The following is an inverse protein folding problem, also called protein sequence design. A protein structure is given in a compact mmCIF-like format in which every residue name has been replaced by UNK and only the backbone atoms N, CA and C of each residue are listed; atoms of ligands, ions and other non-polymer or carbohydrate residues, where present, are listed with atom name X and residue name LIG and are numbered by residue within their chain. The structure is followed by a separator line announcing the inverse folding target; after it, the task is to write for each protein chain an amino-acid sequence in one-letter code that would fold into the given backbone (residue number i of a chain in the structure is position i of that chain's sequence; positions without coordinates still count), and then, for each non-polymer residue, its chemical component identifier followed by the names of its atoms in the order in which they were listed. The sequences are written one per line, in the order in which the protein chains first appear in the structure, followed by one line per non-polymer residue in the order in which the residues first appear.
data_IF_612431477325
#
_entry.id   IF_612431477325
#
_cell.length_a   1.000
_cell.length_b   1.000
_cell.length_c   1.000
_cell.angle_alpha   90.00
_cell.angle_beta   90.00
_cell.angle_gamma   90.00
#
_symmetry.space_group_name_H-M   'P 1'
#
loop_
_entity.id
_entity.type
_entity.pdbx_description
1 polymer ?
#
# COMPACT_ATOMS: atom_id res chain seq x y z
N UNK A 1 -2.96 12.91 -0.01
CA UNK A 1 -2.86 13.06 -1.50
C UNK A 1 -4.16 14.12 -1.96
N UNK A 2 -4.98 13.80 -2.09
CA UNK A 2 -6.37 14.36 -2.23
C UNK A 2 -6.74 15.48 -1.46
N UNK A 3 -6.25 15.46 -0.01
CA UNK A 3 -6.54 16.61 0.92
C UNK A 3 -5.50 17.92 0.39
N UNK A 4 -4.22 17.26 0.15
CA UNK A 4 -3.50 18.66 -0.57
C UNK A 4 -3.52 19.11 -1.77
N UNK A 5 -4.53 18.21 -2.61
CA UNK A 5 -5.12 18.50 -4.12
C UNK A 5 -5.68 19.73 -3.74
N UNK A 6 -6.80 19.15 -3.02
CA UNK A 6 -7.85 19.85 -2.82
C UNK A 6 -7.50 21.34 -1.50
N UNK A 7 -6.32 21.48 -0.93
CA UNK A 7 -6.06 22.33 0.11
C UNK A 7 -5.11 23.72 -0.38
N UNK A 8 -4.51 22.88 -1.26
CA UNK A 8 -3.42 24.26 -2.39
C UNK A 8 -3.51 24.09 -3.98
N UNK A 9 -4.49 23.24 -3.95
CA UNK A 9 -4.46 23.11 -5.97
C UNK A 9 -6.01 24.16 -6.55
N UNK A 10 -6.59 24.01 -5.20
CA UNK A 10 -8.12 24.47 -5.22
C UNK A 10 -9.00 22.72 -6.50
N UNK A 11 -8.76 21.79 -6.26
CA UNK A 11 -9.41 20.61 -6.92
C UNK A 11 -10.55 20.52 -6.14
N UNK A 12 -11.51 20.25 -6.24
CA UNK A 12 -12.92 19.45 -5.80
C UNK A 12 -12.96 18.29 -6.49
N UNK A 13 -12.45 17.06 -5.23
CA UNK A 13 -12.56 16.12 -5.24
C UNK A 13 -13.56 15.47 -4.60
N UNK A 14 -14.26 14.59 -5.11
CA UNK A 14 -15.47 13.38 -4.82
C UNK A 14 -14.48 12.01 -4.83
N UNK A 15 -14.72 11.31 -3.65
CA UNK A 15 -14.36 10.07 -3.58
C UNK A 15 -15.51 9.08 -3.69
N UNK A 16 -15.08 8.12 -5.08
CA UNK A 16 -16.47 7.23 -4.67
C UNK A 16 -15.94 5.46 -4.46
N UNK A 17 -16.39 4.58 -3.60
CA UNK A 17 -15.40 3.59 -3.21
C UNK A 17 -16.86 2.59 -2.73
N UNK A 18 -16.28 1.14 -2.69
CA UNK A 18 -17.22 0.42 -2.03
C UNK A 18 -17.28 0.63 -0.56
N UNK A 19 -18.58 -0.37 0.08
CA UNK A 19 -18.31 -0.06 1.49
C UNK A 19 -17.97 -0.91 2.18
N UNK A 20 -16.75 -2.46 1.39
CA UNK A 20 -15.96 -3.02 1.71
C UNK A 20 -15.03 -2.58 3.17
N UNK A 21 -15.31 -3.46 4.27
CA UNK A 21 -13.88 -2.93 5.10
C UNK A 21 -12.77 -4.29 4.90
N UNK A 22 -13.52 -4.89 4.15
CA UNK A 22 -11.73 -5.97 4.44
C UNK A 22 -11.75 -6.26 2.48
N UNK A 23 -10.92 -6.84 2.52
CA UNK A 23 -10.42 -7.42 0.84
C UNK A 23 -10.91 -8.63 0.36
N UNK A 24 -11.97 -9.60 1.24
CA UNK A 24 -12.28 -10.80 1.15
C UNK A 24 -14.00 -10.44 0.62
N UNK A 25 -14.69 -8.98 1.16
CA UNK A 25 -15.51 -8.27 1.12
C UNK A 25 -15.97 -7.85 -0.47
N UNK A 26 -14.47 -7.77 -1.50
CA UNK A 26 -14.57 -7.14 -2.46
C UNK A 26 -15.11 -8.60 -3.58
N UNK A 27 -15.15 -9.58 -3.34
CA UNK A 27 -15.88 -10.70 -3.54
C UNK A 27 -16.48 -11.50 -2.93
N UNK A 28 -16.45 -11.76 -2.04
CA UNK A 28 -17.11 -12.64 -1.29
C UNK A 28 -18.46 -12.14 -0.26
N UNK A 29 -19.43 -12.43 0.07
CA UNK A 29 -20.73 -11.61 0.60
C UNK A 29 -20.36 -12.20 2.31
N UNK A 30 -19.19 -13.13 2.75
CA UNK A 30 -18.80 -13.33 3.78
C UNK A 30 -17.72 -12.59 4.62
N UNK A 31 -17.33 -11.25 3.33
CA UNK A 31 -16.16 -10.51 3.83
C UNK A 31 -17.14 -9.08 4.74
N UNK A 32 -16.59 -8.56 5.55
CA UNK A 32 -17.14 -7.46 6.16
C UNK A 32 -16.99 -6.46 5.57
N UNK A 33 -17.79 -5.75 5.64
CA UNK A 33 -18.78 -4.88 4.98
C UNK A 33 -19.32 -3.91 5.98
N UNK A 34 -19.10 -2.11 5.72
CA UNK A 34 -20.06 -1.85 6.58
C UNK A 34 -21.47 -1.39 6.29
N UNK A 35 -22.47 -1.42 7.39
CA UNK A 35 -23.67 -1.32 7.55
C UNK A 35 -24.36 -0.46 6.60
N UNK A 36 -25.43 -0.05 5.79
CA UNK A 36 -26.16 0.91 5.70
C UNK A 36 -26.18 1.70 6.60
N UNK A 37 -26.66 1.47 7.67
CA UNK A 37 -26.81 2.86 8.65
C UNK A 37 -25.82 3.93 9.21
N UNK A 38 -24.02 2.73 8.66
CA UNK A 38 -22.97 3.66 9.18
C UNK A 38 -22.86 4.18 7.80
N UNK A 39 -22.90 5.62 7.86
CA UNK A 39 -23.07 7.05 7.17
C UNK A 39 -22.01 6.42 5.86
N UNK A 40 -22.71 6.05 4.43
CA UNK A 40 -22.48 5.53 2.76
C UNK A 40 -21.75 7.16 2.49
N UNK A 41 -22.70 7.96 2.95
CA UNK A 41 -21.65 9.51 3.08
C UNK A 41 -21.37 10.00 3.90
N UNK A 42 -19.86 10.63 4.21
CA UNK A 42 -19.28 11.06 5.32
C UNK A 42 -18.25 11.80 4.43
N UNK A 43 -18.09 13.08 4.95
CA UNK A 43 -16.70 13.73 4.37
C UNK A 43 -15.62 13.81 5.81
N UNK A 44 -14.39 13.28 5.24
CA UNK A 44 -13.04 13.44 5.83
C UNK A 44 -12.31 14.42 5.36
N UNK A 45 -12.04 15.54 6.54
CA UNK A 45 -11.33 16.25 6.71
C UNK A 45 -12.67 17.28 5.45
N UNK A 46 -11.76 17.63 4.75
CA UNK A 46 -12.57 18.35 3.44
C UNK A 46 -13.08 17.49 2.26
N UNK A 47 -12.67 16.54 2.24
CA UNK A 47 -13.15 15.29 1.02
C UNK A 47 -14.62 14.88 1.35
N UNK A 48 -15.13 14.25 0.18
CA UNK A 48 -16.80 13.91 0.64
C UNK A 48 -16.46 12.76 -0.20
N UNK A 49 -16.68 11.44 0.55
CA UNK A 49 -16.55 10.20 0.26
C UNK A 49 -18.35 9.47 0.30
N UNK A 50 -17.95 9.21 -0.86
CA UNK A 50 -19.92 8.06 -1.45
C UNK A 50 -19.06 6.72 -0.92
N UNK A 51 -19.80 5.75 -0.37
CA UNK A 51 -19.47 4.31 -0.14
C UNK A 51 -20.80 3.70 -0.88
N UNK A 52 -20.78 2.90 -1.99
CA UNK A 52 -21.67 2.27 -2.73
C UNK A 52 -21.67 0.50 -1.78
N UNK A 53 -22.72 -0.17 -1.85
CA UNK A 53 -22.52 -1.62 -1.28
C UNK A 53 -22.41 -2.04 -2.48
N UNK A 54 -21.93 -3.39 -2.26
CA UNK A 54 -21.43 -4.52 -3.27
C UNK A 54 -22.51 -5.28 -3.57
N UNK A 55 -22.69 -5.04 -4.82
CA UNK A 55 -23.85 -6.26 -5.38
C UNK A 55 -23.18 -7.42 -5.40
N UNK A 56 -23.65 -8.38 -5.16
CA UNK A 56 -23.05 -10.26 -4.61
C UNK A 56 -23.97 -11.02 -5.61
N UNK A 57 -25.61 -10.59 -5.60
CA UNK A 57 -26.72 -11.46 -6.28
C UNK A 57 -26.72 -11.72 -7.47
N UNK A 58 -25.71 -11.03 -8.56
CA UNK A 58 -25.63 -11.09 -9.89
C UNK A 58 -24.81 -12.25 -10.28
N UNK A 59 -24.98 -13.21 -11.48
CA UNK A 59 -23.89 -13.52 -12.01
C UNK A 59 -22.84 -12.86 -12.83
N UNK A 60 -22.00 -13.47 -13.16
CA UNK A 60 -21.10 -12.90 -13.85
C UNK A 60 -21.39 -12.31 -15.17
N UNK A 61 -22.54 -13.47 -15.49
CA UNK A 61 -22.89 -13.47 -17.18
C UNK A 61 -23.86 -12.36 -17.47
N UNK A 62 -25.16 -12.35 -16.38
CA UNK A 62 -25.76 -10.77 -15.75
C UNK A 62 -25.17 -9.57 -15.81
N UNK A 63 -23.92 -9.60 -15.09
CA UNK A 63 -23.38 -8.48 -15.24
C UNK A 63 -23.05 -7.63 -16.53
N UNK A 64 -22.33 -9.15 -17.02
CA UNK A 64 -22.08 -8.68 -18.70
C UNK A 64 -23.14 -8.35 -19.28
N UNK A 65 -24.14 -8.69 -19.32
CA UNK A 65 -25.50 -8.27 -20.12
C UNK A 65 -26.10 -6.99 -19.64
N UNK A 66 -26.02 -6.56 -18.25
CA UNK A 66 -26.35 -4.90 -18.16
C UNK A 66 -25.41 -3.99 -18.97
N UNK A 67 -23.90 -4.52 -18.23
CA UNK A 67 -23.17 -3.29 -18.67
C UNK A 67 -23.12 -3.43 -20.39
N UNK A 68 -23.73 -4.45 -21.58
CA UNK A 68 -23.56 -4.03 -22.86
C UNK A 68 -25.03 -3.69 -23.30
N UNK A 69 -25.64 -3.36 -22.25
CA UNK A 69 -27.33 -2.25 -22.43
C UNK A 69 -26.74 -1.04 -22.42
N UNK A 70 -25.18 -0.65 -22.07
CA UNK A 70 -24.75 0.63 -21.91
C UNK A 70 -23.96 0.92 -23.35
N UNK A 71 -24.67 1.94 -24.18
CA UNK A 71 -24.01 2.53 -25.73
C UNK A 71 -22.14 2.44 -24.93
N UNK A 72 -22.07 3.44 -24.07
CA UNK A 72 -20.96 3.96 -23.92
C UNK A 72 -19.58 3.01 -23.24
N UNK A 73 -20.54 1.79 -22.93
CA UNK A 73 -19.53 0.53 -22.52
C UNK A 73 -19.13 -0.54 -24.08
N UNK A 74 -20.25 0.09 -24.75
CA UNK A 74 -19.72 -1.04 -26.00
C UNK A 74 -18.33 -0.32 -26.83
N UNK A 75 -18.19 1.19 -27.02
CA UNK A 75 -17.15 1.68 -27.30
C UNK A 75 -15.72 1.80 -26.79
N UNK A 76 -15.40 0.96 -25.57
CA UNK A 76 -14.52 0.38 -24.68
C UNK A 76 -13.66 -0.52 -25.71
N UNK A 77 -14.68 -1.22 -26.15
CA UNK A 77 -13.87 -2.35 -27.25
C UNK A 77 -12.78 -3.61 -26.28
N UNK A 78 -13.75 -3.33 -25.47
CA UNK A 78 -13.19 -4.76 -24.34
C UNK A 78 -13.58 -5.74 -24.61
N UNK A 79 -12.96 -6.98 -24.82
CA UNK A 79 -12.97 -8.58 -25.07
C UNK A 79 -13.97 -9.33 -23.69
N UNK A 80 -14.85 -9.88 -24.00
CA UNK A 80 -15.94 -10.70 -22.91
C UNK A 80 -15.11 -11.04 -22.12
N UNK A 81 -14.22 -12.07 -22.24
CA UNK A 81 -13.15 -12.55 -21.50
C UNK A 81 -12.50 -11.79 -20.49
N UNK A 82 -11.86 -10.20 -20.71
CA UNK A 82 -11.19 -9.18 -20.21
C UNK A 82 -13.12 -8.67 -19.48
N UNK A 83 -13.60 -8.48 -19.27
CA UNK A 83 -14.96 -7.88 -18.59
C UNK A 83 -15.01 -9.16 -17.62
N UNK A 84 -15.30 -10.38 -18.09
CA UNK A 84 -15.41 -11.29 -16.85
C UNK A 84 -14.54 -11.69 -16.29
N UNK A 85 -13.15 -11.53 -16.66
CA UNK A 85 -12.25 -11.79 -15.57
C UNK A 85 -11.91 -10.61 -14.59
N UNK A 86 -12.25 -9.00 -14.65
CA UNK A 86 -12.85 -8.05 -13.86
C UNK A 86 -13.65 -8.16 -13.03
N UNK A 87 -14.56 -8.44 -13.41
CA UNK A 87 -16.13 -9.09 -12.79
C UNK A 87 -16.05 -10.15 -11.70
N UNK A 88 -15.52 -10.88 -11.63
CA UNK A 88 -14.70 -12.11 -10.85
C UNK A 88 -14.02 -11.45 -9.74
N UNK A 89 -12.87 -10.29 -10.14
CA UNK A 89 -11.85 -9.83 -9.34
C UNK A 89 -13.01 -8.46 -8.40
N UNK A 90 -14.01 -8.24 -8.86
CA UNK A 90 -15.04 -7.35 -7.92
C UNK A 90 -14.39 -5.68 -7.97
N UNK A 91 -14.87 -5.52 -6.96
CA UNK A 91 -15.89 -5.28 -6.37
C UNK A 91 -17.20 -4.61 -7.46
N UNK A 92 -18.54 -5.55 -8.04
CA UNK A 92 -19.64 -4.79 -8.88
C UNK A 92 -20.27 -3.78 -7.51
N UNK A 93 -20.32 -2.79 -8.50
CA UNK A 93 -20.83 -1.42 -7.83
C UNK A 93 -22.20 -1.12 -8.50
N UNK A 94 -23.54 -1.92 -8.71
CA UNK A 94 -24.19 -1.73 -9.47
C UNK A 94 -24.83 -0.21 -9.33
N UNK A 95 -25.13 0.46 -8.36
CA UNK A 95 -25.67 1.61 -8.01
C UNK A 95 -24.81 3.30 -8.08
N UNK A 96 -23.54 2.62 -8.42
CA UNK A 96 -22.13 3.49 -8.48
C UNK A 96 -22.52 3.98 -10.07
N UNK A 97 -22.97 2.81 -10.93
CA UNK A 97 -22.90 2.40 -12.47
C UNK A 97 -23.99 3.40 -12.71
N UNK A 98 -25.52 3.09 -11.99
CA UNK A 98 -26.59 3.65 -12.39
C UNK A 98 -26.63 5.59 -11.92
N UNK A 99 -25.84 5.42 -10.72
CA UNK A 99 -25.62 7.25 -10.40
C UNK A 99 -24.93 7.86 -11.00
N UNK A 100 -24.00 7.37 -11.97
CA UNK A 100 -23.56 8.13 -13.45
C UNK A 100 -24.37 7.73 -14.42
N UNK A 101 -25.08 7.37 -14.46
CA UNK A 101 -25.64 6.94 -15.62
C UNK A 101 -27.16 7.78 -15.69
N UNK A 102 -27.18 8.55 -14.31
CA UNK A 102 -28.63 8.81 -14.36
C UNK A 102 -28.59 10.66 -13.91
N UNK A 103 -27.14 11.25 -13.40
CA UNK A 103 -26.95 12.27 -12.74
C UNK A 103 -26.33 13.09 -13.95
N UNK A 104 -27.47 13.69 -14.08
CA UNK A 104 -26.89 15.01 -15.71
C UNK A 104 -26.39 16.24 -14.46
N UNK A 105 -25.78 15.77 -13.48
CA UNK A 105 -25.34 17.39 -12.82
C UNK A 105 -23.87 17.43 -12.49
N UNK A 106 -23.00 15.68 -12.71
CA UNK A 106 -22.00 16.28 -12.17
C UNK A 106 -21.05 16.43 -13.40
N UNK A 107 -20.32 17.54 -13.64
CA UNK A 107 -18.98 17.58 -14.78
C UNK A 107 -17.80 17.55 -13.96
N UNK A 108 -16.91 16.87 -14.08
CA UNK A 108 -15.80 16.68 -13.58
C UNK A 108 -15.09 16.49 -14.66
N UNK A 109 -13.46 17.19 -14.69
CA UNK A 109 -12.77 17.20 -15.64
C UNK A 109 -11.69 16.27 -15.62
N UNK A 110 -11.58 15.68 -14.85
CA UNK A 110 -11.03 14.22 -15.01
C UNK A 110 -11.48 12.98 -14.10
N UNK A 111 -11.18 11.06 -14.26
CA UNK A 111 -11.50 10.69 -13.38
C UNK A 111 -10.09 9.96 -13.16
N UNK A 112 -9.29 9.65 -11.85
CA UNK A 112 -8.54 8.98 -11.47
C UNK A 112 -8.86 7.70 -10.28
N UNK A 113 -8.92 6.28 -11.10
CA UNK A 113 -8.57 4.78 -10.10
C UNK A 113 -7.64 4.33 -10.02
N UNK A 114 -7.67 4.01 -9.27
CA UNK A 114 -6.13 2.71 -8.22
C UNK A 114 -6.75 1.50 -8.48
N UNK A 115 -5.43 0.39 -8.15
CA UNK A 115 -5.69 -0.64 -7.48
C UNK A 115 -5.97 -1.49 -8.73
N UNK A 116 -4.86 -1.97 -9.62
CA UNK A 116 -5.12 -3.05 -10.81
C UNK A 116 -5.28 -4.76 -9.95
N UNK A 117 -5.87 -5.78 -10.31
CA UNK A 117 -6.65 -5.61 -11.52
C UNK A 117 -8.23 -5.60 -11.20
N UNK A 118 -8.86 -4.94 -10.21
CA UNK A 118 -10.08 -4.56 -10.05
C UNK A 118 -10.98 -4.07 -10.93
N UNK A 119 -12.21 -4.46 -10.67
CA UNK A 119 -13.64 -3.81 -11.41
C UNK A 119 -13.93 -2.82 -11.93
N UNK A 120 -13.04 -1.78 -10.60
CA UNK A 120 -13.38 -0.35 -10.52
C UNK A 120 -12.46 0.15 -11.74
N UNK A 121 -11.29 -0.32 -12.55
CA UNK A 121 -10.76 0.11 -13.61
C UNK A 121 -11.90 0.48 -15.22
N UNK A 122 -12.26 -0.78 -14.76
CA UNK A 122 -13.98 -0.90 -16.02
C UNK A 122 -14.79 0.10 -15.59
N UNK A 123 -15.15 0.29 -14.68
CA UNK A 123 -15.91 1.26 -14.19
C UNK A 123 -15.64 2.61 -14.81
N UNK A 124 -14.23 3.31 -14.34
CA UNK A 124 -13.86 4.44 -14.71
C UNK A 124 -13.35 4.39 -16.48
N UNK A 125 -13.12 3.42 -16.92
CA UNK A 125 -13.05 3.82 -18.07
C UNK A 125 -14.45 4.05 -18.94
N UNK A 126 -15.64 3.44 -18.32
CA UNK A 126 -16.66 3.79 -18.76
C UNK A 126 -17.54 4.98 -18.44
N UNK A 127 -17.13 5.67 -17.54
CA UNK A 127 -17.52 6.80 -16.88
C UNK A 127 -16.83 7.98 -17.54
N UNK A 128 -15.55 7.12 -18.20
CA UNK A 128 -14.69 8.89 -18.40
C UNK A 128 -15.48 8.93 -20.30
N UNK A 129 -15.72 7.75 -20.60
CA UNK A 129 -16.67 7.90 -21.87
C UNK A 129 -17.85 8.27 -21.65
N UNK A 130 -18.52 7.85 -20.60
CA UNK A 130 -19.91 8.51 -20.49
C UNK A 130 -20.09 10.01 -20.39
N UNK A 131 -18.71 10.41 -19.78
CA UNK A 131 -18.67 12.24 -18.93
C UNK A 131 -17.69 12.99 -20.29
N UNK A 132 -16.95 11.88 -21.28
CA UNK A 132 -16.16 12.79 -22.21
C UNK A 132 -14.69 13.33 -21.50
N UNK A 133 -14.70 12.80 -20.50
CA UNK A 133 -13.21 13.35 -19.95
C UNK A 133 -12.39 12.43 -19.81
N UNK A 134 -10.93 12.92 -19.68
CA UNK A 134 -9.46 11.95 -19.11
C UNK A 134 -9.66 10.42 -17.86
N UNK A 135 -9.15 10.07 -18.25
CA UNK A 135 -9.11 8.70 -17.41
C UNK A 135 -7.58 8.63 -16.66
N UNK A 136 -7.27 8.11 -15.47
CA UNK A 136 -6.15 8.00 -14.98
C UNK A 136 -6.04 7.02 -14.29
N UNK A 137 -5.38 6.11 -14.09
CA UNK A 137 -5.02 4.57 -13.59
C UNK A 137 -3.61 4.82 -12.73
N UNK A 138 -3.31 4.49 -11.51
CA UNK A 138 -2.54 4.49 -10.64
C UNK A 138 -2.69 2.62 -10.51
N UNK A 139 -2.00 1.86 -11.07
CA UNK A 139 -1.83 0.80 -10.98
C UNK A 139 -1.44 -0.18 -9.85
N UNK A 140 -0.13 0.02 -9.26
CA UNK A 140 0.10 -0.27 -8.01
C UNK A 140 0.70 -1.54 -8.06
N UNK A 141 1.15 -1.91 -9.32
CA UNK A 141 1.86 -2.99 -9.85
C UNK A 141 2.33 -3.85 -9.12
N UNK A 142 2.13 -5.27 -8.94
CA UNK A 142 2.93 -6.29 -7.83
C UNK A 142 3.56 -7.25 -9.03
N UNK A 143 4.65 -6.99 -9.61
CA UNK A 143 5.40 -7.65 -10.49
C UNK A 143 5.72 -9.18 -10.46
N UNK A 144 5.98 -9.48 -9.23
CA UNK A 144 6.48 -11.15 -8.71
C UNK A 144 5.19 -11.90 -8.32
N UNK A 145 3.75 -11.49 -8.31
CA UNK A 145 2.32 -11.90 -8.10
C UNK A 145 2.10 -12.44 -9.88
N UNK A 146 1.88 -14.01 -10.24
CA UNK A 146 1.07 -14.68 -11.39
C UNK A 146 -0.33 -13.11 -12.04
N UNK A 147 -1.23 -12.90 -11.09
CA UNK A 147 -2.30 -12.45 -11.01
C UNK A 147 -1.75 -10.80 -11.98
N UNK A 148 -0.95 -10.29 -11.54
CA UNK A 148 -0.53 -9.11 -12.90
C UNK A 148 0.06 -9.44 -13.89
N UNK A 149 0.32 -10.83 -14.24
CA UNK A 149 0.77 -11.11 -15.30
C UNK A 149 0.17 -11.44 -16.29
N UNK A 150 -1.29 -11.72 -16.36
CA UNK A 150 -2.00 -11.92 -17.23
C UNK A 150 -2.54 -10.99 -18.23
N UNK A 151 -2.50 -11.47 -19.36
CA UNK A 151 -2.14 -11.06 -20.74
C UNK A 151 -3.59 -10.31 -21.29
N UNK A 152 -4.76 -11.04 -20.95
CA UNK A 152 -5.74 -10.38 -21.10
C UNK A 152 -6.28 -9.43 -19.95
N UNK A 153 -5.91 -9.16 -18.81
CA UNK A 153 -6.04 -7.90 -17.94
C UNK A 153 -5.32 -7.01 -17.94
N UNK A 154 -3.95 -6.91 -18.47
CA UNK A 154 -2.87 -6.10 -18.86
C UNK A 154 -3.75 -5.09 -20.08
N UNK A 155 -4.25 -5.60 -21.22
CA UNK A 155 -5.12 -5.10 -22.21
C UNK A 155 -5.72 -3.53 -21.85
N UNK A 156 -6.35 -3.21 -20.81
CA UNK A 156 -7.22 -2.36 -20.31
C UNK A 156 -6.20 -1.32 -19.79
N UNK A 157 -5.21 -1.70 -19.48
CA UNK A 157 -3.96 -0.53 -19.13
C UNK A 157 -3.73 0.60 -20.00
N UNK A 158 -3.68 -0.14 -21.37
CA UNK A 158 -3.17 0.91 -22.94
C UNK A 158 -4.58 1.79 -22.99
N UNK A 159 -6.00 1.61 -22.66
CA UNK A 159 -7.31 2.02 -22.39
C UNK A 159 -7.06 3.50 -21.62
N UNK A 160 -6.13 3.75 -20.94
CA UNK A 160 -6.30 4.74 -20.19
C UNK A 160 -5.52 5.97 -21.15
N UNK A 161 -5.85 6.85 -20.52
CA UNK A 161 -5.50 8.31 -21.09
C UNK A 161 -3.89 8.82 -20.48
N UNK A 162 -3.83 8.73 -19.15
CA UNK A 162 -2.47 8.20 -18.34
C UNK A 162 -2.41 6.97 -17.58
N UNK A 163 -1.13 6.91 -17.31
CA UNK A 163 -1.00 5.86 -16.24
C UNK A 163 0.01 6.15 -14.86
N UNK A 164 -0.02 6.42 -13.93
CA UNK A 164 1.08 6.79 -12.64
C UNK A 164 1.64 5.38 -12.63
N UNK A 165 2.51 5.04 -12.69
CA UNK A 165 3.44 4.16 -12.12
C UNK A 165 4.21 4.26 -10.49
N UNK A 166 4.24 3.99 -9.98
CA UNK A 166 5.39 4.37 -8.65
C UNK A 166 6.68 4.03 -9.13
N UNK A 167 6.91 3.31 -9.79
CA UNK A 167 8.40 3.22 -9.73
C UNK A 167 8.87 3.21 -11.55
N UNK A 168 10.41 3.36 -11.57
CA UNK A 168 10.68 3.32 -12.85
C UNK A 168 10.64 1.54 -13.77
N UNK A 169 10.53 0.54 -12.59
CA UNK A 169 10.77 -0.59 -12.94
C UNK A 169 9.52 -1.12 -13.22
N UNK A 170 8.54 -0.68 -12.35
CA UNK A 170 7.10 -0.61 -13.10
C UNK A 170 6.49 0.15 -14.26
N UNK A 171 7.25 1.25 -14.68
CA UNK A 171 6.95 2.07 -15.84
C UNK A 171 7.45 1.21 -17.27
N UNK A 172 8.58 0.34 -16.90
CA UNK A 172 9.66 -0.41 -17.49
C UNK A 172 8.68 -1.55 -17.98
N UNK A 173 8.06 -2.25 -16.92
CA UNK A 173 7.48 -3.10 -17.29
C UNK A 173 6.08 -3.20 -18.08
N UNK A 174 5.22 -2.14 -17.98
CA UNK A 174 4.24 -1.42 -18.56
C UNK A 174 4.67 -1.25 -20.00
N UNK A 175 6.06 -0.30 -20.65
CA UNK A 175 6.13 -0.70 -21.48
C UNK A 175 6.89 -1.87 -22.39
N UNK A 176 7.29 -2.41 -22.05
CA UNK A 176 7.98 -3.49 -22.26
C UNK A 176 7.31 -4.58 -23.35
N UNK A 177 6.51 -5.11 -21.37
CA UNK A 177 5.81 -6.42 -21.60
C UNK A 177 4.50 -6.30 -21.67
N UNK A 178 4.31 -5.39 -21.54
CA UNK A 178 2.39 -4.86 -21.47
C UNK A 178 2.45 -3.80 -23.10
N UNK A 179 2.97 -3.42 -23.62
CA UNK A 179 3.41 -2.53 -24.86
C UNK A 179 2.36 -1.03 -24.55
N UNK A 180 2.72 -0.14 -23.43
CA UNK A 180 1.50 0.63 -23.68
C UNK A 180 3.08 1.58 -23.85
N UNK A 181 2.60 2.88 -24.32
CA UNK A 181 3.22 3.96 -25.03
C UNK A 181 3.94 4.64 -23.74
N UNK A 182 4.87 5.06 -23.81
CA UNK A 182 6.27 5.91 -22.87
C UNK A 182 5.36 7.17 -22.22
N UNK A 183 5.00 7.75 -23.28
CA UNK A 183 4.01 9.25 -23.29
C UNK A 183 3.34 9.31 -22.45
N UNK A 184 2.16 7.78 -22.10
CA UNK A 184 1.10 7.90 -21.43
C UNK A 184 1.59 7.18 -19.87
N UNK A 185 2.59 7.46 -19.57
CA UNK A 185 3.33 6.87 -18.21
C UNK A 185 4.15 7.69 -17.69
N UNK A 186 4.04 8.65 -16.26
CA UNK A 186 4.37 9.21 -15.57
C UNK A 186 4.75 8.53 -14.43
N UNK A 187 5.85 8.54 -13.46
CA UNK A 187 6.32 8.16 -12.75
C UNK A 187 6.20 8.54 -11.23
N UNK A 188 4.99 8.85 -10.61
CA UNK A 188 4.88 9.41 -9.31
C UNK A 188 4.99 8.12 -8.30
N UNK A 189 6.17 8.20 -7.51
CA UNK A 189 5.91 7.46 -6.28
C UNK A 189 5.04 7.99 -4.91
N UNK A 190 5.51 7.16 -3.99
CA UNK A 190 4.09 7.16 -3.40
C UNK A 190 4.54 8.28 -1.91
N UNK A 191 3.34 8.73 -1.16
CA UNK A 191 4.16 9.87 -0.52
C UNK A 191 4.05 9.06 1.30
N UNK A 192 4.18 9.99 2.21
CA UNK A 192 4.36 9.40 3.34
C UNK A 192 4.36 11.13 4.39
N UNK A 193 3.26 11.44 5.24
CA UNK A 193 3.20 11.88 6.26
C UNK A 193 4.56 11.72 7.01
N UNK A 194 5.50 12.73 6.54
CA UNK A 194 6.67 12.75 7.61
C UNK A 194 6.52 13.24 9.04
N UNK A 195 5.49 14.19 9.05
CA UNK A 195 4.96 15.05 10.05
C UNK A 195 4.85 13.81 11.40
N UNK A 196 4.01 13.06 10.81
CA UNK A 196 3.63 12.08 11.91
C UNK A 196 4.69 11.47 12.48
N UNK A 197 5.90 10.29 11.82
CA UNK A 197 6.58 9.87 11.76
C UNK A 197 7.77 10.87 13.09
N UNK A 198 8.61 11.66 12.31
CA UNK A 198 9.25 12.92 12.54
C UNK A 198 8.84 12.41 14.71
N UNK A 199 10.30 11.90 15.38
CA UNK A 199 10.59 12.16 16.37
C UNK A 199 11.23 13.73 16.80
N UNK A 200 10.13 14.47 17.02
CA UNK A 200 10.48 15.79 17.51
C UNK A 200 10.80 15.71 19.40
N UNK A 201 12.42 15.58 19.76
CA UNK A 201 12.74 15.77 21.18
C UNK A 201 12.29 16.55 21.88
N UNK A 202 12.13 17.99 21.06
CA UNK A 202 11.79 19.08 21.95
C UNK A 202 10.03 19.45 22.15
N UNK A 203 9.23 18.86 21.70
CA UNK A 203 7.75 19.22 21.95
C UNK A 203 6.46 18.38 22.32
N UNK A 204 7.15 16.91 22.88
CA UNK A 204 6.35 16.38 23.57
C UNK A 204 6.53 16.00 24.61
N UNK A 205 5.81 16.40 25.66
CA UNK A 205 5.76 15.64 26.93
C UNK A 205 4.75 14.94 27.70
N UNK A 206 3.74 14.62 26.22
CA UNK A 206 2.61 14.02 26.62
C UNK A 206 2.53 12.98 25.06
N UNK A 207 3.76 11.96 24.84
CA UNK A 207 4.05 10.69 23.67
C UNK A 207 3.86 9.47 24.51
N UNK A 208 2.71 8.58 23.95
CA UNK A 208 2.63 7.04 23.84
C UNK A 208 3.73 6.47 23.86
N UNK A 209 4.43 5.81 24.87
CA UNK A 209 5.74 5.55 24.57
C UNK A 209 5.47 4.35 24.52
N UNK A 210 6.39 3.37 22.95
CA UNK A 210 6.32 1.89 23.02
C UNK A 210 6.68 1.16 23.68
N UNK A 211 8.05 0.94 24.18
CA UNK A 211 9.09 0.37 25.26
C UNK A 211 8.65 0.41 26.72
N UNK A 212 7.57 1.76 27.09
CA UNK A 212 7.36 2.10 28.10
C UNK A 212 5.55 0.90 28.32
N UNK A 213 5.24 0.54 27.75
CA UNK A 213 3.88 0.35 27.08
C UNK A 213 3.90 -1.37 27.35
N UNK A 214 4.88 -2.20 26.26
CA UNK A 214 4.92 -3.58 26.11
C UNK A 214 6.33 -3.78 26.32
N UNK A 215 7.22 -3.41 26.62
CA UNK A 215 8.69 -4.11 27.42
C UNK A 215 8.36 -4.67 28.70
N UNK A 216 9.30 -5.71 29.21
CA UNK A 216 9.50 -5.93 30.42
C UNK A 216 10.25 -4.46 31.37
N UNK A 217 9.81 -4.32 32.49
CA UNK A 217 10.35 -2.77 33.10
C UNK A 217 12.10 -2.81 32.99
N UNK A 218 12.73 -4.27 33.36
CA UNK A 218 14.31 -4.49 33.20
C UNK A 218 14.76 -4.40 31.41
N UNK A 219 13.97 -4.21 30.81
CA UNK A 219 14.08 -4.89 29.56
C UNK A 219 13.74 -3.66 28.76
N UNK A 220 13.42 -2.16 29.09
CA UNK A 220 13.06 -1.08 28.60
C UNK A 220 14.40 -0.86 27.45
N UNK A 221 15.52 -1.33 27.80
CA UNK A 221 16.72 -0.64 26.59
C UNK A 221 17.11 -1.77 25.56
N UNK A 222 16.47 -2.57 25.49
CA UNK A 222 16.06 -3.46 24.89
C UNK A 222 16.12 -2.61 23.19
N UNK A 223 16.58 -3.47 22.33
CA UNK A 223 16.68 -3.37 20.90
C UNK A 223 15.27 -3.59 19.97
N UNK A 224 14.51 -2.79 19.45
CA UNK A 224 13.43 -3.09 18.93
C UNK A 224 13.49 -3.25 17.28
N UNK A 225 13.13 -4.40 17.11
CA UNK A 225 13.13 -4.83 15.28
C UNK A 225 11.88 -4.83 14.90
N UNK A 226 11.19 -3.51 13.71
CA UNK A 226 9.71 -3.71 13.77
C UNK A 226 9.77 -4.13 12.08
N UNK A 227 8.51 -4.93 12.35
CA UNK A 227 7.63 -5.07 10.65
C UNK A 227 6.59 -4.41 11.05
N UNK A 228 6.33 -3.79 9.94
CA UNK A 228 4.74 -3.53 9.71
C UNK A 228 4.21 -3.79 8.41
N UNK A 229 3.20 -4.57 8.24
CA UNK A 229 2.73 -5.50 6.88
C UNK A 229 1.70 -6.22 6.94
N UNK A 230 1.18 -6.96 6.28
CA UNK A 230 1.06 -8.37 5.87
C UNK A 230 1.59 -9.21 6.41
N UNK A 231 1.39 -9.97 7.38
CA UNK A 231 1.88 -11.13 7.51
C UNK A 231 1.93 -12.56 6.73
N UNK A 232 2.63 -12.35 5.83
CA UNK A 232 2.39 -13.76 5.03
C UNK A 232 3.99 -13.96 4.87
N UNK A 233 3.74 -14.74 3.99
CA UNK A 233 5.02 -15.44 2.89
C UNK A 233 5.54 -14.11 1.60
N UNK A 234 4.73 -13.69 1.34
CA UNK A 234 5.17 -12.99 0.14
C UNK A 234 5.70 -11.51 0.48
N UNK A 235 5.28 -11.11 2.12
CA UNK A 235 5.91 -9.86 2.74
C UNK A 235 7.00 -10.28 3.43
N UNK A 236 7.76 -11.54 3.42
CA UNK A 236 8.87 -11.72 4.25
C UNK A 236 8.54 -11.94 5.68
N UNK A 237 7.35 -12.10 6.52
CA UNK A 237 7.34 -12.13 7.49
C UNK A 237 7.76 -13.75 8.39
N UNK A 238 7.28 -14.65 6.71
CA UNK A 238 7.84 -16.26 7.72
C UNK A 238 9.23 -16.01 7.74
N UNK A 239 9.87 -15.52 6.57
CA UNK A 239 11.63 -15.72 6.55
C UNK A 239 11.97 -15.09 7.88
N UNK A 240 11.30 -13.91 8.67
CA UNK A 240 11.88 -13.16 9.77
C UNK A 240 11.60 -14.17 10.77
N UNK A 241 10.69 -14.63 11.14
CA UNK A 241 10.27 -15.44 12.12
C UNK A 241 11.72 -16.79 11.86
N UNK A 242 11.63 -17.04 10.98
CA UNK A 242 13.08 -18.54 10.83
C UNK A 242 14.01 -17.91 11.48
N UNK A 243 14.78 -16.20 11.06
CA UNK A 243 15.54 -15.80 11.29
C UNK A 243 16.05 -15.49 13.02
N UNK A 244 14.82 -15.16 13.81
CA UNK A 244 14.97 -14.81 14.94
C UNK A 244 15.93 -15.65 15.82
N UNK A 245 16.11 -17.11 15.49
CA UNK A 245 17.04 -17.86 16.54
C UNK A 245 18.16 -17.80 16.34
N UNK A 246 18.76 -17.82 14.96
CA UNK A 246 19.95 -16.98 14.33
C UNK A 246 20.39 -15.53 15.05
N UNK A 247 19.48 -14.74 15.09
CA UNK A 247 19.82 -13.28 15.30
C UNK A 247 19.77 -13.69 17.03
N UNK A 248 19.67 -14.20 17.70
CA UNK A 248 19.30 -14.29 19.36
C UNK A 248 20.76 -15.22 19.58
N UNK A 249 21.41 -16.05 18.88
CA UNK A 249 22.44 -16.78 18.98
C UNK A 249 23.84 -15.16 19.04
N UNK A 250 23.52 -14.08 18.57
CA UNK A 250 24.46 -12.74 18.47
C UNK A 250 24.12 -11.67 19.21
N UNK A 251 22.62 -11.82 19.41
CA UNK A 251 21.88 -10.65 19.97
C UNK A 251 20.99 -10.89 20.94
N UNK A 252 21.18 -10.54 22.46
CA UNK A 252 20.01 -11.65 23.72
C UNK A 252 18.91 -10.65 23.80
N UNK A 253 19.67 -9.12 23.92
CA UNK A 253 18.60 -8.35 24.20
C UNK A 253 17.72 -7.46 22.92
N UNK A 254 16.62 -8.34 22.77
CA UNK A 254 16.13 -7.90 21.60
C UNK A 254 14.36 -8.19 21.35
N UNK A 255 13.75 -7.18 21.01
CA UNK A 255 12.19 -7.39 20.82
C UNK A 255 12.32 -7.45 19.51
N UNK A 256 11.06 -8.23 19.16
CA UNK A 256 10.69 -8.06 17.33
C UNK A 256 9.11 -7.89 17.66
N UNK A 257 8.68 -6.79 16.99
CA UNK A 257 7.31 -6.17 16.80
C UNK A 257 6.60 -6.44 15.32
N UNK A 258 5.60 -7.04 15.41
CA UNK A 258 4.65 -7.17 13.75
C UNK A 258 3.47 -6.80 14.17
N UNK A 259 3.59 -6.19 13.43
CA UNK A 259 2.21 -5.17 12.99
C UNK A 259 1.17 -5.76 11.82
N UNK A 260 0.19 -5.85 12.04
CA UNK A 260 -0.62 -5.83 10.22
C UNK A 260 -1.82 -7.45 10.85
N UNK A 261 -2.09 -7.68 9.64
CA UNK A 261 -2.63 -9.30 9.74
C UNK A 261 -2.08 -10.44 9.02
N UNK A 262 -2.44 -11.27 9.85
CA UNK A 262 -1.74 -12.42 10.24
C UNK A 262 -2.54 -13.58 9.46
N UNK A 263 -1.68 -14.06 8.34
CA UNK A 263 -1.75 -15.48 7.34
C UNK A 263 -1.54 -16.79 8.69
N UNK A 264 -3.09 -17.74 8.09
CA UNK A 264 -2.28 -18.85 9.08
C UNK A 264 -0.93 -19.84 8.73
N UNK A 265 -0.06 -19.48 8.10
CA UNK A 265 1.26 -19.94 7.68
C UNK A 265 2.19 -19.13 8.89
N UNK A 266 1.98 -17.82 8.96
CA UNK A 266 2.91 -16.92 9.37
C UNK A 266 2.31 -17.35 11.42
N UNK A 267 1.03 -18.08 11.67
CA UNK A 267 0.57 -17.93 12.76
C UNK A 267 1.00 -19.84 13.10
N UNK A 268 1.28 -20.67 12.47
CA UNK A 268 1.86 -21.65 12.27
C UNK A 268 3.33 -21.47 12.38
N UNK A 269 3.93 -20.66 11.98
CA UNK A 269 5.25 -20.68 12.51
C UNK A 269 5.62 -19.85 13.28
N UNK A 270 5.06 -18.56 13.66
CA UNK A 270 5.00 -18.13 14.86
C UNK A 270 5.17 -18.82 16.59
N UNK A 271 4.02 -20.03 16.28
CA UNK A 271 3.87 -20.69 17.06
C UNK A 271 5.19 -22.16 17.98
N UNK A 272 5.85 -22.39 16.51
CA UNK A 272 7.46 -22.51 17.03
C UNK A 272 8.43 -21.72 17.57
N UNK A 273 8.00 -20.42 16.96
CA UNK A 273 9.28 -19.23 17.38
C UNK A 273 9.24 -19.24 18.79
N UNK A 274 7.41 -19.45 19.28
CA UNK A 274 7.32 -18.66 20.78
C UNK A 274 7.86 -19.63 21.96
N UNK A 275 7.96 -20.92 21.65
CA UNK A 275 8.47 -22.10 21.80
C UNK A 275 10.62 -21.94 22.66
N UNK A 276 10.61 -20.89 21.88
CA UNK A 276 12.27 -20.55 22.08
C UNK A 276 12.23 -19.58 23.34
N UNK A 277 12.94 -19.77 24.46
CA UNK A 277 12.33 -19.09 25.90
C UNK A 277 13.34 -18.07 25.63
N UNK A 278 13.87 -17.49 24.87
CA UNK A 278 14.44 -16.09 24.77
C UNK A 278 13.45 -14.88 23.49
N UNK A 279 12.78 -16.05 22.71
CA UNK A 279 12.35 -15.15 22.00
C UNK A 279 11.02 -14.28 22.51
N UNK A 280 10.75 -12.75 22.25
CA UNK A 280 10.38 -11.94 22.39
C UNK A 280 10.07 -10.86 21.27
N UNK A 281 8.10 -11.26 21.28
CA UNK A 281 7.61 -11.35 20.39
C UNK A 281 6.67 -10.54 20.83
N UNK A 282 6.19 -9.52 20.27
CA UNK A 282 4.98 -8.62 20.38
C UNK A 282 3.94 -8.55 19.05
N UNK A 283 2.65 -9.28 19.23
CA UNK A 283 2.05 -9.15 17.77
C UNK A 283 0.73 -8.30 17.43
N UNK A 284 0.87 -7.94 17.10
CA UNK A 284 -0.48 -6.38 16.48
C UNK A 284 -1.18 -7.54 15.56
N UNK A 285 -2.49 -7.44 15.27
CA UNK A 285 -3.14 -7.24 14.48
C UNK A 285 -4.32 -6.04 14.36
N UNK A 286 -5.30 -6.16 13.02
CA UNK A 286 -5.87 -4.92 13.16
C UNK A 286 -7.08 -5.00 14.10
N UNK A 287 -6.97 -6.12 14.69
CA UNK A 287 -8.03 -6.07 16.00
C UNK A 287 -7.76 -5.19 17.13
N UNK A 288 -6.24 -5.47 17.39
CA UNK A 288 -5.51 -4.32 18.33
C UNK A 288 -5.35 -3.05 17.92
N UNK A 289 -5.51 -2.58 17.14
CA UNK A 289 -5.27 -1.34 16.52
C UNK A 289 -6.47 -0.56 16.02
N UNK A 290 -6.28 0.80 16.33
CA UNK A 290 -7.33 1.90 15.90
C UNK A 290 -7.78 1.94 14.61
N UNK A 291 -6.68 2.07 13.67
CA UNK A 291 -6.53 2.18 12.22
C UNK A 291 -5.24 2.55 11.34
N UNK A 292 -4.91 3.05 10.84
CA UNK A 292 -3.83 3.15 9.89
C UNK A 292 -2.63 4.18 10.92
N UNK A 293 -3.20 5.51 11.59
CA UNK A 293 -2.70 6.09 12.42
C UNK A 293 -2.42 5.76 13.97
N UNK A 294 -2.72 4.27 14.10
CA UNK A 294 -2.40 3.58 15.35
C UNK A 294 -1.51 4.54 16.06
N UNK A 295 -1.73 5.03 17.38
CA UNK A 295 -0.84 5.84 18.55
C UNK A 295 0.44 4.45 18.78
N UNK A 296 0.14 3.43 18.98
CA UNK A 296 1.17 2.48 18.86
C UNK A 296 1.59 1.55 17.97
N UNK A 297 1.35 1.70 16.56
CA UNK A 297 2.00 2.12 15.43
C UNK A 297 2.86 2.86 15.64
N UNK A 298 2.50 4.26 15.58
CA UNK A 298 3.65 5.53 15.09
C UNK A 298 4.62 5.30 16.32
N UNK A 299 3.99 4.81 17.39
CA UNK A 299 5.24 5.20 18.42
C UNK A 299 6.51 3.33 18.68
N UNK A 300 5.72 2.69 17.97
CA UNK A 300 6.74 1.46 17.27
C UNK A 300 7.76 2.07 16.24
N UNK A 301 7.11 2.65 15.64
CA UNK A 301 8.66 3.44 14.26
C UNK A 301 9.00 4.16 15.38
N UNK A 302 8.82 5.25 16.22
CA UNK A 302 9.59 6.34 16.64
C UNK A 302 10.64 5.79 17.69
N UNK A 303 10.58 4.27 17.63
CA UNK A 303 11.42 3.80 19.00
C UNK A 303 11.96 3.02 18.55
N UNK A 304 11.86 2.00 17.47
CA UNK A 304 12.65 1.43 16.63
C UNK A 304 13.79 1.44 16.12
N UNK A 305 14.49 0.50 16.88
CA UNK A 305 16.35 0.47 15.87
C UNK A 305 16.73 0.30 14.88
N UNK A 306 15.53 -0.78 14.10
CA UNK A 306 15.30 -0.53 12.75
C UNK A 306 14.01 -1.25 12.33
N UNK A 307 13.88 -0.97 11.06
CA UNK A 307 13.08 -1.39 10.28
C UNK A 307 13.46 -2.73 9.38
N UNK A 308 12.48 -3.73 9.11
CA UNK A 308 12.60 -5.34 8.15
C UNK A 308 11.34 -5.58 7.68
N UNK A 309 11.59 -5.80 6.14
CA UNK A 309 10.20 -6.06 5.83
C UNK A 309 11.43 -6.57 4.45
N UNK A 310 11.50 -7.79 4.28
CA UNK A 310 12.27 -8.54 3.09
C UNK A 310 10.95 -9.01 2.34
N UNK A 311 9.88 -8.20 1.52
CA UNK A 311 9.07 -8.45 0.49
C UNK A 311 9.63 -8.80 -0.67
N UNK A 312 8.69 -9.49 -1.15
CA UNK A 312 9.01 -10.09 -2.71
C UNK A 312 8.38 -9.48 -3.73
N UNK A 313 7.13 -8.96 -3.18
CA UNK A 313 5.87 -8.23 -4.10
C UNK A 313 5.10 -6.76 -3.21
N UNK A 314 5.69 -5.88 -3.31
CA UNK A 314 5.98 -4.27 -2.93
C UNK A 314 5.52 -3.92 -4.40
N UNK A 315 4.35 -2.87 -4.66
CA UNK A 315 4.26 -1.85 -5.77
C UNK A 315 5.37 -0.73 -5.41
N UNK A 316 5.88 -0.28 -3.95
CA UNK A 316 6.75 0.42 -3.57
C UNK A 316 7.21 0.16 -1.96
N UNK A 317 6.35 0.04 -1.05
CA UNK A 317 6.45 0.20 0.26
C UNK A 317 6.78 1.02 0.87
N UNK A 318 5.42 1.44 1.34
CA UNK A 318 5.59 2.88 2.00
C UNK A 318 5.91 2.99 3.18
N UNK A 319 5.74 1.43 3.92
CA UNK A 319 5.88 1.50 5.66
C UNK A 319 7.71 1.74 5.00
N UNK A 320 8.56 1.67 4.39
CA UNK A 320 10.09 2.32 4.26
C UNK A 320 10.12 3.64 4.34
N UNK A 321 9.15 4.49 4.00
CA UNK A 321 9.07 6.07 4.34
C UNK A 321 8.17 6.13 5.85
N UNK A 322 7.76 5.30 6.19
CA UNK A 322 7.34 5.68 7.35
C UNK A 322 8.23 5.50 8.28
N UNK A 323 9.41 3.97 8.29
CA UNK A 323 10.30 3.36 8.74
C UNK A 323 11.93 5.05 8.82
N UNK A 324 12.12 5.47 7.75
CA UNK A 324 12.89 6.66 7.29
C UNK A 324 12.42 8.03 7.47
N UNK A 325 11.16 8.20 7.66
CA UNK A 325 10.66 9.96 8.04
C UNK A 325 10.78 9.89 9.74
N UNK A 326 10.77 8.43 10.16
CA UNK A 326 11.23 8.00 12.05
C UNK A 326 12.76 8.65 12.04
N UNK A 327 13.59 8.49 10.72
CA UNK A 327 15.24 8.50 11.17
C UNK A 327 15.88 7.09 11.60
N UNK A 328 14.93 5.95 10.92
CA UNK A 328 15.77 4.56 11.43
C UNK A 328 16.11 3.63 9.84
N UNK A 329 16.92 3.24 10.18
CA UNK A 329 16.98 2.57 9.05
C UNK A 329 16.55 1.15 8.24
N UNK A 330 16.51 0.80 7.59
CA UNK A 330 15.35 -0.01 6.58
C UNK A 330 16.39 -1.46 6.04
N UNK A 331 15.49 -2.49 6.01
CA UNK A 331 16.10 -3.77 5.41
C UNK A 331 15.01 -4.26 4.62
N UNK A 332 15.19 -4.09 3.65
CA UNK A 332 14.48 -4.80 2.01
C UNK A 332 15.04 -6.06 1.34
N UNK A 333 14.27 -6.69 0.65
CA UNK A 333 14.37 -8.11 -0.64
C UNK A 333 14.97 -7.33 -1.56
N UNK A 334 16.16 -7.85 -2.16
CA UNK A 334 16.53 -7.25 -3.63
C UNK A 334 15.63 -8.15 -4.51
N UNK A 335 14.63 -7.82 -4.83
CA UNK A 335 13.59 -8.24 -5.68
C UNK A 335 12.61 -7.22 -5.85
N UNK A 336 11.90 -7.75 -6.85
CA UNK A 336 10.71 -6.40 -7.10
C UNK A 336 11.15 -4.75 -7.58
N UNK A 337 9.82 -4.21 -7.16
CA UNK A 337 10.66 -2.77 -6.64
C UNK A 337 11.12 -2.10 -5.46
N UNK A 338 11.80 -3.12 -4.31
CA UNK A 338 12.53 -2.71 -3.46
C UNK A 338 13.81 -1.88 -4.31
N UNK A 339 14.61 -2.78 -4.99
CA UNK A 339 15.62 -2.26 -4.66
C UNK A 339 16.06 -0.74 -5.97
N UNK A 340 15.08 0.02 -6.31
CA UNK A 340 14.72 1.04 -6.87
C UNK A 340 14.85 1.89 -5.37
N UNK A 341 13.63 1.82 -4.78
CA UNK A 341 13.64 2.35 -2.86
C UNK A 341 14.51 2.46 -2.03
N UNK A 342 15.46 1.14 -2.37
CA UNK A 342 16.23 1.19 -0.97
C UNK A 342 17.80 1.49 -1.30
N UNK A 343 18.36 2.63 -1.76
CA UNK A 343 20.02 2.59 -2.14
C UNK A 343 20.65 1.80 -1.24
N UNK A 344 21.18 0.12 -1.63
CA UNK A 344 21.89 -0.42 -0.11
C UNK A 344 22.99 -0.02 -0.44
N UNK A 345 23.39 0.34 1.24
CA UNK A 345 24.41 0.87 1.74
C UNK A 345 24.48 2.42 2.07
N UNK A 346 23.88 3.15 1.24
CA UNK A 346 23.42 4.36 1.46
C UNK A 346 22.29 5.04 2.81
N UNK A 347 20.86 4.28 2.13
CA UNK A 347 19.69 4.62 3.11
C UNK A 347 19.12 3.30 3.66
N UNK A 348 19.56 2.17 3.24
CA UNK A 348 19.12 0.84 4.04
C UNK A 348 20.10 -0.67 3.43
N UNK A 349 20.01 -1.45 3.53
CA UNK A 349 20.39 -2.67 3.23
C UNK A 349 19.25 -3.96 2.40
N UNK A 350 19.96 -4.43 1.72
CA UNK A 350 19.27 -5.37 1.22
C UNK A 350 19.17 -6.57 1.49
N UNK A 351 18.55 -7.65 1.73
CA UNK A 351 18.78 -9.15 1.31
C UNK A 351 18.35 -10.01 0.54
N UNK A 352 18.38 -10.96 0.34
CA UNK A 352 17.87 -12.15 -0.65
C UNK A 352 16.67 -12.42 -0.35
N UNK A 353 15.81 -12.34 -0.91
CA UNK A 353 14.19 -13.23 -0.77
C UNK A 353 14.21 -14.45 -0.25
N UNK A 354 13.37 -14.73 0.95
CA UNK A 354 13.24 -15.76 1.96
C UNK A 354 14.66 -16.75 2.44
N UNK A 355 15.46 -15.79 2.56
CA UNK A 355 16.99 -16.31 2.84
C UNK A 355 17.02 -15.80 4.53
N UNK A 356 16.74 -16.60 5.82
CA UNK A 356 16.68 -16.35 6.99
C UNK A 356 18.42 -15.92 7.85
N UNK A 357 19.18 -16.84 6.89
CA UNK A 357 20.29 -16.58 7.12
C UNK A 357 21.40 -15.21 6.88
N UNK A 358 20.68 -14.47 5.85
CA UNK A 358 21.11 -13.48 5.62
C UNK A 358 20.07 -11.71 5.91
N UNK A 359 19.05 -12.55 6.17
CA UNK A 359 18.00 -11.55 7.04
C UNK A 359 18.72 -11.65 8.39
N UNK A 360 19.40 -12.29 9.36
CA UNK A 360 20.15 -12.55 10.51
C UNK A 360 21.30 -11.87 10.23
N UNK A 361 22.46 -12.03 9.16
CA UNK A 361 23.49 -11.59 9.31
C UNK A 361 23.62 -9.54 9.17
N UNK A 362 22.83 -9.19 8.29
CA UNK A 362 22.33 -8.15 7.85
C UNK A 362 21.51 -6.91 9.38
N UNK A 363 20.30 -7.93 9.78
CA UNK A 363 20.24 -7.61 11.30
C UNK A 363 21.60 -7.39 12.13
N UNK A 364 22.07 -8.12 12.25
CA UNK A 364 23.21 -8.12 13.28
C UNK A 364 24.32 -7.62 13.23
N UNK A 365 24.59 -6.97 12.08
CA UNK A 365 25.51 -5.98 11.03
C UNK A 365 24.87 -4.56 11.92
N UNK A 366 23.48 -4.49 11.28
CA UNK A 366 23.01 -3.47 11.97
C UNK A 366 23.13 -2.87 13.43
N UNK A 367 22.13 -3.56 14.04
CA UNK A 367 22.26 -3.64 15.73
C UNK A 367 23.56 -3.69 16.14
N UNK A 368 24.64 -4.27 15.89
CA UNK A 368 26.26 -3.75 16.49
C UNK A 368 26.58 -2.70 15.97
N UNK A 369 26.08 -1.75 14.26
CA UNK A 369 26.97 -1.24 14.44
C UNK A 369 25.87 0.29 14.26
N UNK A 370 26.45 0.85 15.22
CA UNK A 370 25.43 2.22 16.28
C UNK A 370 26.18 3.66 14.93
N UNK A 371 27.57 3.43 14.21
CA UNK A 371 27.76 4.15 13.47
C UNK A 371 26.75 4.18 11.61
N UNK A 372 26.88 2.90 11.83
CA UNK A 372 26.12 2.19 10.20
C UNK A 372 24.52 3.00 10.19
N UNK A 373 24.25 2.42 11.61
CA UNK A 373 22.60 2.55 11.52
C UNK A 373 21.84 4.20 11.68
N UNK A 374 22.96 5.06 12.38
CA UNK A 374 22.62 6.35 12.21
C UNK A 374 22.81 6.61 10.65
N UNK A 375 23.87 6.38 9.98
CA UNK A 375 24.22 7.06 8.92
C UNK A 375 22.84 6.48 8.02
N UNK A 376 22.36 5.31 7.94
CA UNK A 376 21.58 4.89 6.81
C UNK A 376 19.77 5.60 7.55
N UNK A 377 19.76 5.56 8.76
CA UNK A 377 18.34 6.29 9.12
C UNK A 377 18.51 7.57 8.56
N UNK A 378 19.38 8.46 9.00
CA UNK A 378 19.39 9.81 8.38
C UNK A 378 19.68 10.12 6.83
N UNK A 379 19.92 9.35 6.46
CA UNK A 379 19.98 8.91 4.83
C UNK A 379 18.79 9.11 4.19
N UNK A 380 17.94 8.17 4.80
CA UNK A 380 16.58 8.03 4.42
C UNK A 380 15.78 8.80 5.02
N UNK A 381 16.08 9.56 6.42
CA UNK A 381 15.12 10.82 6.28
C UNK A 381 15.52 11.67 5.17
N UNK A 382 16.05 12.12 5.27
CA UNK A 382 16.34 13.06 3.77
C UNK A 382 16.17 12.48 2.92
N UNK A 383 16.10 11.82 2.27
CA UNK A 383 15.70 10.72 0.97
C UNK A 383 14.09 11.06 1.38
N UNK A 384 13.27 10.88 2.17
CA UNK A 384 12.41 11.22 2.40
C UNK A 384 11.81 12.80 2.71
N UNK A 385 12.40 13.79 2.74
CA UNK A 385 12.13 14.97 2.87
C UNK A 385 12.32 15.54 1.18
N UNK A 386 13.01 15.39 0.57
CA UNK A 386 13.10 15.69 -0.71
C UNK A 386 12.54 15.01 -1.75
N UNK A 387 11.53 13.90 -1.38
CA UNK A 387 11.48 13.16 -2.42
C UNK A 387 9.98 12.59 -2.40
N UNK A 388 9.51 12.47 -1.23
CA UNK A 388 8.23 11.55 -0.67
C UNK A 388 7.48 12.14 0.15
N UNK A 389 7.46 13.00 0.56
CA UNK A 389 6.18 13.92 1.12
C UNK A 389 5.07 13.83 0.51
N UNK A 390 3.74 14.11 1.02
CA UNK A 390 2.72 14.02 0.02
C UNK A 390 2.86 15.55 -1.11
N UNK A 391 3.28 16.52 -0.17
CA UNK A 391 3.27 17.73 -0.75
C UNK A 391 3.76 17.49 -1.85
N UNK A 392 5.18 16.85 -2.28
CA UNK A 392 5.65 16.84 -3.30
C UNK A 392 5.26 15.59 -3.96
N UNK A 393 4.43 14.62 -3.91
CA UNK A 393 3.54 13.65 -4.53
C UNK A 393 2.29 14.56 -5.21
N UNK A 394 1.81 15.21 -4.32
CA UNK A 394 0.53 16.08 -5.23
C UNK A 394 1.00 17.08 -5.93
N UNK A 395 2.22 17.74 -5.82
CA UNK A 395 2.85 18.49 -6.89
C UNK A 395 3.16 17.95 -8.35
N UNK A 396 3.76 16.64 -8.17
CA UNK A 396 3.67 15.73 -9.28
C UNK A 396 2.19 15.21 -9.89
N UNK A 397 1.51 14.80 -9.04
CA UNK A 397 0.49 14.63 -9.38
C UNK A 397 -0.70 15.47 -9.79
N UNK A 398 -0.88 16.84 -9.39
CA UNK A 398 -0.77 18.45 -9.97
C UNK A 398 -0.89 18.17 -11.57
N UNK A 399 0.84 18.54 -12.00
CA UNK A 399 1.18 18.51 -12.73
C UNK A 399 0.54 17.77 -14.14
N UNK A 400 0.74 16.39 -13.66
CA UNK A 400 -0.10 15.27 -14.63
C UNK A 400 -1.17 15.80 -15.20
N UNK A 401 -1.79 16.17 -14.03
CA UNK A 401 -2.97 16.34 -14.24
C UNK A 401 -3.73 17.68 -15.55
N UNK A 402 -2.81 18.57 -15.06
CA UNK A 402 -2.69 19.48 -15.89
C UNK A 402 -2.34 19.22 -17.33
N UNK A 403 -1.80 18.34 -17.30
CA UNK A 403 -0.81 18.57 -18.85
C UNK A 403 -2.19 17.20 -19.45
N UNK A 404 -3.44 16.84 -18.47
CA UNK A 404 -4.41 16.23 -19.54
C UNK A 404 -5.83 17.09 -19.56
N UNK A 405 -5.69 17.84 -18.75
CA UNK A 405 -6.59 19.22 -18.93
C UNK A 405 -6.57 20.50 -20.11
#
# INVERSE_FOLDING_TARGET
MAEILTSKYNYKIDIYTSNAIDFKALRDPKGKVLKPDNKLFHKVNSLKIKRFPINYNLSENEIYQRLKNIESFNSLNLSRECVTKFIKNGPYLEDLIKFFITSNEENYDLIHTTFFPYFNLVICLLFGKILEVPTICTPFFHFSNPRYSDSVLNKILSKFDRIIACTYIEKKILVDKFKIQNEKIDVIPMGVDDKIFRSNRKMQTNHYKFKEHFFHEKEKKFRLILYCGNKNYEKGAISILKSIPLILEKIKNVYFVFIGPSSKAYNRELSKILKFKRARIINFTPDNLTGYYDKKKIAAFKEADLYLMPSRTDAFGIAFLEAWAAGIPVIGARIGATPEVIRENIDGLLVEFDNPLDIAQKVIKLIKNKRLKKKLGLAGQHKVSQSYTWDIIAKKTHNTYQNLL
#
